data_IF_264749529912
#
_entry.id   IF_264749529912
#
_cell.length_a   1.000
_cell.length_b   1.000
_cell.length_c   1.000
_cell.angle_alpha   90.00
_cell.angle_beta   90.00
_cell.angle_gamma   90.00
#
_symmetry.space_group_name_H-M   'P 1'
#
loop_
_entity.id
_entity.type
_entity.pdbx_description
1 polymer ?
#
# COMPACT_ATOMS: atom_id res chain seq x y z
N UNK A 1 30.00 -28.14 62.55
CA UNK A 1 29.11 -27.87 63.51
C UNK A 1 27.77 -27.31 63.25
N UNK A 2 26.99 -28.44 63.79
CA UNK A 2 26.72 -29.62 64.77
C UNK A 2 25.52 -30.36 64.35
N UNK A 3 25.25 -31.73 64.47
CA UNK A 3 24.71 -32.60 63.65
C UNK A 3 23.41 -32.65 64.97
N UNK A 4 22.19 -32.89 64.79
CA UNK A 4 21.17 -33.90 65.19
C UNK A 4 20.09 -34.61 64.23
N UNK A 5 20.24 -35.71 64.48
CA UNK A 5 18.95 -36.36 64.26
C UNK A 5 18.35 -36.75 65.31
N UNK A 6 17.17 -37.15 65.03
CA UNK A 6 15.94 -38.14 65.45
C UNK A 6 14.54 -38.24 65.42
N UNK A 7 13.88 -38.77 64.61
CA UNK A 7 13.18 -40.00 65.47
C UNK A 7 11.71 -39.29 65.48
N UNK A 8 10.77 -40.10 64.46
CA UNK A 8 9.52 -41.06 64.72
C UNK A 8 7.99 -40.73 65.80
N UNK A 9 7.02 -40.78 65.20
CA UNK A 9 5.50 -41.31 65.83
C UNK A 9 4.94 -40.06 66.08
N UNK A 10 3.60 -40.51 66.60
CA UNK A 10 2.25 -41.21 65.47
C UNK A 10 0.82 -40.63 66.17
N UNK A 11 -0.20 -40.94 65.20
CA UNK A 11 -1.53 -41.10 65.36
C UNK A 11 -2.06 -39.95 66.57
N UNK A 12 -3.60 -39.60 65.60
CA UNK A 12 -4.60 -38.98 66.83
C UNK A 12 -5.50 -38.34 66.14
N UNK A 13 -6.79 -38.48 65.63
CA UNK A 13 -7.40 -39.41 65.81
C UNK A 13 -9.05 -38.32 66.66
N UNK A 14 -10.00 -38.22 65.95
CA UNK A 14 -11.36 -37.42 66.75
C UNK A 14 -12.34 -36.78 65.72
N UNK A 15 -13.38 -37.93 65.90
CA UNK A 15 -14.30 -37.74 64.85
C UNK A 15 -15.30 -36.16 65.57
N UNK A 16 -16.09 -35.63 64.30
CA UNK A 16 -17.46 -34.59 64.49
C UNK A 16 -18.36 -34.41 63.25
N UNK A 17 -19.24 -35.44 63.37
CA UNK A 17 -20.52 -35.31 62.71
C UNK A 17 -21.07 -34.83 61.73
N UNK A 18 -21.16 -34.60 60.50
CA UNK A 18 -23.23 -34.99 59.64
C UNK A 18 -23.51 -33.33 59.80
N UNK A 19 -23.50 -33.10 58.29
CA UNK A 19 -25.02 -32.67 58.16
C UNK A 19 -24.85 -33.01 56.57
N UNK A 20 -25.97 -33.26 56.02
CA UNK A 20 -26.19 -33.61 54.60
C UNK A 20 -26.68 -32.86 53.82
N UNK A 21 -26.27 -32.78 52.47
CA UNK A 21 -27.21 -32.76 51.14
C UNK A 21 -27.98 -31.89 51.17
N UNK A 22 -27.86 -30.35 50.41
CA UNK A 22 -28.79 -30.20 49.31
C UNK A 22 -27.77 -29.37 48.57
N UNK A 23 -27.81 -28.83 47.33
CA UNK A 23 -28.92 -28.97 45.89
C UNK A 23 -27.97 -27.83 45.27
N UNK A 24 -27.55 -28.32 44.33
CA UNK A 24 -27.36 -27.17 42.70
C UNK A 24 -26.77 -25.78 43.19
N UNK A 25 -26.03 -25.67 41.74
CA UNK A 25 -25.14 -24.85 40.89
C UNK A 25 -25.36 -23.29 41.53
N UNK A 26 -23.83 -22.83 41.32
CA UNK A 26 -23.35 -21.61 40.62
C UNK A 26 -22.24 -21.55 40.01
N UNK A 27 -21.15 -22.77 39.83
CA UNK A 27 -20.07 -22.47 38.96
C UNK A 27 -20.69 -22.69 37.21
N UNK A 28 -20.80 -21.16 37.00
CA UNK A 28 -20.67 -20.85 35.46
C UNK A 28 -21.76 -20.01 34.88
N UNK A 29 -21.24 -18.72 34.58
CA UNK A 29 -22.12 -18.18 33.80
C UNK A 29 -21.44 -16.43 34.24
N UNK A 30 -19.90 -16.26 33.53
CA UNK A 30 -19.52 -15.17 33.45
C UNK A 30 -18.70 -15.03 32.20
N UNK A 31 -18.22 -16.10 31.46
CA UNK A 31 -17.02 -16.58 30.41
C UNK A 31 -17.94 -16.70 28.94
N UNK A 32 -19.13 -16.76 28.91
CA UNK A 32 -20.32 -17.51 27.58
C UNK A 32 -20.50 -16.23 26.77
N UNK A 33 -20.85 -15.01 27.53
CA UNK A 33 -21.40 -13.94 27.22
C UNK A 33 -20.19 -13.04 26.84
N UNK A 34 -18.83 -12.82 27.18
CA UNK A 34 -17.77 -12.32 26.46
C UNK A 34 -17.08 -12.67 25.06
N UNK A 35 -17.52 -14.08 24.91
CA UNK A 35 -16.54 -14.89 23.95
C UNK A 35 -18.00 -15.19 23.07
N UNK A 36 -19.43 -14.79 23.28
CA UNK A 36 -20.54 -14.38 22.35
C UNK A 36 -20.32 -13.14 21.76
N UNK A 37 -20.07 -11.91 22.77
CA UNK A 37 -20.06 -10.89 22.01
C UNK A 37 -18.76 -10.46 21.18
N UNK A 38 -17.62 -11.04 21.52
CA UNK A 38 -16.31 -11.27 20.64
C UNK A 38 -16.61 -11.85 19.40
N UNK A 39 -17.40 -12.78 19.15
CA UNK A 39 -17.86 -13.50 18.21
C UNK A 39 -18.82 -12.69 17.28
N UNK A 40 -19.59 -12.41 18.02
CA UNK A 40 -20.45 -11.46 16.67
C UNK A 40 -20.11 -9.72 16.80
N UNK A 41 -18.73 -9.55 17.28
CA UNK A 41 -18.10 -8.17 17.02
C UNK A 41 -17.38 -8.56 15.93
N UNK A 42 -16.74 -9.83 15.38
CA UNK A 42 -15.52 -10.72 14.61
C UNK A 42 -16.41 -10.48 13.24
N UNK A 43 -17.76 -10.77 13.24
CA UNK A 43 -18.66 -11.18 12.24
C UNK A 43 -18.99 -9.78 11.87
N UNK A 44 -19.59 -9.09 12.87
CA UNK A 44 -19.58 -7.58 12.50
C UNK A 44 -18.21 -7.02 11.56
N UNK A 45 -17.34 -6.61 11.81
CA UNK A 45 -16.40 -6.31 11.51
C UNK A 45 -15.95 -7.03 10.04
N UNK A 46 -15.83 -8.65 9.72
CA UNK A 46 -16.25 -8.85 8.53
C UNK A 46 -17.24 -8.65 7.32
N UNK A 47 -18.39 -8.19 7.98
CA UNK A 47 -19.48 -8.09 7.18
C UNK A 47 -19.24 -6.39 6.75
N UNK A 48 -18.98 -5.65 7.46
CA UNK A 48 -18.36 -3.96 7.27
C UNK A 48 -17.43 -3.83 6.32
N UNK A 49 -15.75 -4.86 6.48
CA UNK A 49 -15.02 -4.98 5.26
C UNK A 49 -15.35 -5.39 4.03
N UNK A 50 -16.23 -6.58 4.32
CA UNK A 50 -17.00 -7.20 2.63
C UNK A 50 -17.94 -5.87 2.16
N UNK A 51 -18.27 -5.21 2.91
CA UNK A 51 -19.29 -4.64 1.90
C UNK A 51 -19.15 -3.32 2.03
N UNK A 52 -17.70 -2.41 2.11
CA UNK A 52 -16.82 -1.72 1.99
C UNK A 52 -16.21 -1.71 0.93
N UNK A 53 -15.23 -2.97 0.27
CA UNK A 53 -14.95 -3.12 -0.81
C UNK A 53 -15.81 -3.73 -1.71
N UNK A 54 -16.72 -4.43 -1.31
CA UNK A 54 -18.04 -4.49 -2.29
C UNK A 54 -18.95 -3.19 -3.34
N UNK A 55 -19.01 -2.26 -2.36
CA UNK A 55 -19.62 -1.18 -2.70
C UNK A 55 -18.56 0.06 -3.97
N UNK A 56 -17.00 0.22 -3.04
CA UNK A 56 -16.29 0.54 -3.74
C UNK A 56 -15.70 -0.34 -5.24
N UNK A 57 -15.81 -1.59 -5.05
CA UNK A 57 -15.26 -2.13 -6.18
C UNK A 57 -16.22 -1.92 -7.20
N UNK A 58 -17.75 -2.16 -7.12
CA UNK A 58 -18.68 -2.16 -7.75
C UNK A 58 -18.54 -0.40 -8.23
N UNK A 59 -18.37 0.69 -7.63
CA UNK A 59 -18.85 1.44 -8.39
C UNK A 59 -17.53 1.94 -9.32
N UNK A 60 -16.42 1.14 -8.60
CA UNK A 60 -14.78 1.56 -9.00
C UNK A 60 -15.19 0.44 -10.57
N UNK A 61 -15.98 -0.31 -11.17
CA UNK A 61 -16.55 -1.08 -12.55
C UNK A 61 -16.97 -0.37 -13.46
N UNK A 62 -17.95 0.76 -12.88
CA UNK A 62 -18.55 1.33 -13.41
C UNK A 62 -18.13 1.57 -14.79
N UNK A 63 -19.14 2.27 -15.89
CA UNK A 63 -18.82 2.57 -17.50
C UNK A 63 -18.28 3.93 -17.51
N UNK A 64 -19.02 4.89 -16.28
CA UNK A 64 -18.80 5.76 -16.57
C UNK A 64 -17.52 6.38 -15.25
N UNK A 65 -17.22 7.38 -15.79
CA UNK A 65 -15.71 7.71 -15.25
C UNK A 65 -15.77 8.51 -13.20
N UNK A 66 -17.00 9.49 -13.39
CA UNK A 66 -17.31 9.64 -12.13
C UNK A 66 -18.27 8.91 -11.39
N UNK A 67 -18.61 7.74 -11.61
CA UNK A 67 -18.64 6.52 -10.53
C UNK A 67 -17.76 5.77 -10.32
N UNK A 68 -16.37 5.80 -11.38
CA UNK A 68 -15.46 4.92 -11.12
C UNK A 68 -14.15 5.81 -10.11
N UNK A 69 -14.34 7.20 -9.97
CA UNK A 69 -13.77 7.90 -8.97
C UNK A 69 -14.56 8.38 -7.94
N UNK A 70 -15.80 8.05 -7.91
CA UNK A 70 -16.56 7.69 -6.03
C UNK A 70 -16.32 6.32 -5.49
N UNK A 71 -16.10 5.42 -6.51
CA UNK A 71 -15.70 3.91 -5.96
C UNK A 71 -14.05 4.17 -5.38
N UNK A 72 -12.95 4.60 -6.41
CA UNK A 72 -11.91 4.74 -5.89
C UNK A 72 -11.78 5.55 -4.71
N UNK A 73 -12.54 6.47 -4.62
CA UNK A 73 -12.73 7.55 -3.13
C UNK A 73 -12.88 6.95 -2.26
N UNK A 74 -13.95 5.77 -2.39
CA UNK A 74 -14.61 4.74 -1.05
C UNK A 74 -13.52 4.07 -0.72
N UNK A 75 -12.39 3.44 -1.86
CA UNK A 75 -11.43 2.34 -1.41
C UNK A 75 -10.59 2.99 -0.88
N UNK A 76 -10.40 4.08 -1.08
CA UNK A 76 -9.05 5.18 -0.52
C UNK A 76 -9.39 5.83 0.69
N UNK A 77 -10.45 5.98 1.31
CA UNK A 77 -11.38 5.70 2.65
C UNK A 77 -11.05 5.14 3.41
N UNK A 78 -11.50 3.47 2.61
CA UNK A 78 -11.35 2.12 3.50
C UNK A 78 -10.26 2.07 3.80
N UNK A 79 -8.65 2.38 3.14
CA UNK A 79 -7.34 1.79 3.08
C UNK A 79 -7.06 2.66 3.95
N UNK A 80 -7.28 4.06 4.42
CA UNK A 80 -6.60 4.99 4.98
C UNK A 80 -7.13 4.58 6.49
N UNK A 81 -8.40 4.34 6.29
CA UNK A 81 -9.54 3.70 8.13
C UNK A 81 -8.45 2.72 8.43
N UNK A 82 -8.39 1.60 7.49
CA UNK A 82 -7.57 0.40 7.87
C UNK A 82 -6.00 0.69 8.36
N UNK A 83 -5.13 1.47 7.69
CA UNK A 83 -3.70 1.88 8.19
C UNK A 83 -4.32 2.79 9.27
N UNK A 84 -5.19 3.55 9.89
CA UNK A 84 -4.78 4.12 11.35
C UNK A 84 -5.48 3.63 12.22
N UNK A 85 -6.04 2.13 12.09
CA UNK A 85 -6.57 1.19 13.34
C UNK A 85 -5.42 0.82 13.97
N UNK A 86 -5.90 0.87 15.34
CA UNK A 86 -5.10 0.33 16.54
C UNK A 86 -5.15 -1.24 16.78
N UNK A 87 -5.83 -1.56 15.77
CA UNK A 87 -5.77 -3.15 16.35
C UNK A 87 -5.66 -3.62 14.21
N UNK A 88 -4.53 -4.63 14.13
CA UNK A 88 -4.45 -5.28 13.16
C UNK A 88 -6.05 -5.93 12.38
N UNK A 89 -7.01 -6.10 13.11
CA UNK A 89 -8.20 -7.37 12.78
C UNK A 89 -8.86 -6.60 11.30
N UNK A 90 -8.86 -5.52 11.08
CA UNK A 90 -9.34 -4.88 9.67
C UNK A 90 -8.13 -4.92 8.56
N UNK A 91 -6.82 -4.96 9.19
CA UNK A 91 -5.62 -5.44 7.87
C UNK A 91 -5.59 -6.76 7.51
N UNK A 92 -5.84 -7.41 8.59
CA UNK A 92 -5.94 -8.94 8.32
C UNK A 92 -7.23 -9.47 7.55
N UNK A 93 -8.08 -8.72 8.08
CA UNK A 93 -9.43 -8.84 7.18
C UNK A 93 -9.53 -8.74 5.65
N UNK A 94 -8.66 -7.19 5.66
CA UNK A 94 -8.17 -6.85 3.83
C UNK A 94 -7.30 -7.65 3.41
N UNK A 95 -6.56 -8.19 3.71
CA UNK A 95 -5.77 -9.53 3.37
C UNK A 95 -5.75 -10.57 3.28
N UNK A 96 -7.16 -11.05 4.01
CA UNK A 96 -8.14 -12.11 3.69
C UNK A 96 -8.70 -11.71 2.67
N UNK A 97 -9.43 -10.91 2.21
CA UNK A 97 -10.17 -10.37 0.87
C UNK A 97 -9.64 -10.70 -0.20
N UNK A 98 -8.09 -10.18 -0.04
CA UNK A 98 -7.12 -9.98 -1.34
C UNK A 98 -7.03 -11.75 -2.08
N UNK A 99 -7.60 -12.41 -1.30
CA UNK A 99 -7.75 -14.17 -1.89
C UNK A 99 -8.93 -14.15 -2.20
N UNK A 100 -10.19 -13.27 -2.33
CA UNK A 100 -11.21 -13.96 -2.97
C UNK A 100 -11.28 -13.26 -4.45
N UNK A 101 -11.37 -14.06 -5.20
CA UNK A 101 -11.42 -12.91 -6.48
C UNK A 101 -12.16 -11.85 -6.60
N UNK A 102 -14.02 -11.69 -6.15
CA UNK A 102 -14.20 -10.61 -6.47
C UNK A 102 -13.81 -9.60 -5.64
N UNK A 103 -13.36 -9.67 -4.36
CA UNK A 103 -12.82 -8.76 -3.35
C UNK A 103 -11.10 -8.26 -4.02
N UNK A 104 -10.58 -8.63 -5.08
CA UNK A 104 -9.52 -8.10 -5.31
C UNK A 104 -9.53 -6.96 -5.52
N UNK A 105 -8.68 -5.93 -5.21
CA UNK A 105 -8.92 -4.55 -5.67
C UNK A 105 -7.92 -3.99 -6.86
N UNK A 106 -6.57 -4.84 -6.96
CA UNK A 106 -5.65 -4.84 -7.80
C UNK A 106 -6.45 -5.25 -9.70
N UNK A 107 -6.82 -6.29 -9.70
CA UNK A 107 -7.38 -6.39 -11.15
C UNK A 107 -8.53 -5.55 -11.99
N UNK A 108 -9.53 -4.88 -10.37
CA UNK A 108 -10.22 -3.50 -10.78
C UNK A 108 -9.67 -2.54 -11.60
N UNK A 109 -8.48 -1.99 -10.63
CA UNK A 109 -7.74 -0.60 -11.20
C UNK A 109 -7.27 -0.26 -12.42
N UNK A 110 -6.35 -1.90 -12.96
CA UNK A 110 -5.77 -1.93 -14.28
C UNK A 110 -6.82 -2.40 -15.14
N UNK A 111 -7.82 -2.95 -14.73
CA UNK A 111 -8.92 -3.16 -16.01
C UNK A 111 -10.07 -1.79 -16.41
N UNK A 112 -9.96 -0.99 -15.44
CA UNK A 112 -11.06 -0.23 -15.03
C UNK A 112 -10.45 1.60 -15.38
N UNK A 113 -9.45 1.81 -14.62
CA UNK A 113 -8.99 3.20 -14.47
C UNK A 113 -7.50 3.43 -14.76
N UNK A 114 -6.92 1.97 -15.03
CA UNK A 114 -5.03 2.30 -15.24
C UNK A 114 -5.01 1.53 -16.23
N UNK A 115 -5.84 0.81 -17.47
CA UNK A 115 -5.60 0.21 -18.24
C UNK A 115 -4.71 1.22 -19.48
N UNK A 116 -3.86 0.63 -20.56
CA UNK A 116 -3.38 1.38 -21.42
C UNK A 116 -4.56 1.67 -22.30
N UNK A 117 -4.76 2.77 -22.98
CA UNK A 117 -6.01 2.59 -24.22
C UNK A 117 -5.56 2.00 -24.93
N UNK A 118 -6.04 0.73 -25.16
CA UNK A 118 -5.78 0.24 -26.54
C UNK A 118 -6.21 0.91 -27.66
N UNK A 119 -6.13 0.89 -28.60
CA UNK A 119 -6.62 1.52 -29.77
C UNK A 119 -7.57 1.38 -30.17
N UNK A 120 -8.71 1.74 -29.89
CA UNK A 120 -10.05 1.54 -30.03
C UNK A 120 -10.30 1.70 -31.37
N UNK A 121 -10.59 0.68 -32.43
CA UNK A 121 -10.74 0.80 -33.50
C UNK A 121 -11.82 1.94 -33.83
N UNK A 122 -11.09 2.55 -35.01
CA UNK A 122 -11.83 3.45 -35.54
C UNK A 122 -13.04 3.11 -35.88
N UNK A 123 -14.03 3.46 -35.37
CA UNK A 123 -15.17 2.48 -35.87
C UNK A 123 -16.04 3.81 -36.67
N UNK A 124 -16.08 3.51 -38.34
CA UNK A 124 -16.95 3.99 -39.72
C UNK A 124 -17.83 3.59 -39.21
N UNK A 125 -18.94 4.32 -39.14
CA UNK A 125 -20.41 4.17 -38.97
C UNK A 125 -20.87 3.47 -40.34
N UNK A 126 -20.45 2.85 -40.68
CA UNK A 126 -21.35 2.19 -42.08
C UNK A 126 -22.10 1.10 -42.09
N UNK A 127 -22.61 0.48 -40.60
CA UNK A 127 -23.18 -0.92 -41.01
C UNK A 127 -24.18 -0.84 -39.54
N UNK A 128 -25.81 -0.18 -39.92
CA UNK A 128 -26.20 0.21 -38.79
C UNK A 128 -27.13 -0.84 -38.24
N UNK A 129 -27.27 -1.89 -38.78
CA UNK A 129 -28.34 -3.22 -38.78
C UNK A 129 -28.03 -4.34 -38.17
N UNK A 130 -27.92 -4.60 -36.78
CA UNK A 130 -27.58 -5.99 -36.35
C UNK A 130 -26.80 -6.12 -35.01
N UNK A 131 -25.91 -4.72 -34.29
CA UNK A 131 -24.67 -4.86 -33.70
C UNK A 131 -25.45 -4.79 -32.50
N UNK A 132 -25.11 -5.40 -31.55
CA UNK A 132 -24.77 -5.23 -30.36
C UNK A 132 -24.80 -4.21 -29.42
N UNK A 133 -25.85 -3.25 -28.67
CA UNK A 133 -25.10 -1.75 -28.55
C UNK A 133 -23.95 -1.46 -27.90
N UNK A 134 -22.78 -1.25 -27.90
CA UNK A 134 -21.66 -0.85 -28.00
C UNK A 134 -21.51 -0.15 -26.70
N UNK A 135 -21.16 -0.80 -25.38
CA UNK A 135 -20.85 -0.58 -24.54
C UNK A 135 -20.35 0.91 -24.25
N UNK A 136 -20.72 2.17 -24.33
CA UNK A 136 -19.93 3.07 -24.33
C UNK A 136 -19.23 3.38 -22.40
N UNK A 137 -18.17 3.10 -22.89
CA UNK A 137 -17.15 3.06 -21.57
C UNK A 137 -16.67 4.39 -22.02
N UNK A 138 -16.89 5.44 -20.37
CA UNK A 138 -15.86 7.24 -20.63
C UNK A 138 -14.35 6.55 -20.63
N UNK A 139 -13.04 7.63 -21.06
CA UNK A 139 -12.44 6.80 -21.01
C UNK A 139 -11.87 7.58 -19.54
N UNK A 140 -10.95 7.17 -18.88
CA UNK A 140 -10.36 7.42 -17.24
C UNK A 140 -10.22 9.43 -17.37
N UNK A 141 -10.40 9.32 -16.42
CA UNK A 141 -9.75 11.23 -16.43
C UNK A 141 -9.05 11.20 -15.54
N UNK A 142 -8.06 12.25 -15.28
CA UNK A 142 -6.78 12.67 -14.46
C UNK A 142 -7.02 12.35 -13.18
N UNK A 143 -8.04 13.04 -12.38
CA UNK A 143 -8.35 12.35 -11.22
C UNK A 143 -8.63 11.31 -10.96
N UNK A 144 -9.48 10.60 -11.68
CA UNK A 144 -9.68 8.95 -11.42
C UNK A 144 -8.03 8.31 -11.66
N UNK A 145 -7.28 8.45 -12.21
CA UNK A 145 -5.77 7.84 -12.67
C UNK A 145 -5.60 8.70 -11.21
N UNK A 146 -5.32 9.43 -10.52
CA UNK A 146 -4.82 9.97 -9.80
C UNK A 146 -5.00 9.21 -8.29
N UNK A 147 -6.76 8.77 -8.15
CA UNK A 147 -6.89 8.15 -7.32
C UNK A 147 -6.57 6.86 -7.55
N UNK A 148 -6.74 6.22 -8.63
CA UNK A 148 -6.24 4.74 -8.58
C UNK A 148 -4.67 4.25 -8.55
N UNK A 149 -4.05 5.49 -8.71
CA UNK A 149 -3.16 5.53 -8.06
C UNK A 149 -2.35 5.28 -6.73
N UNK A 150 -3.40 6.13 -5.89
CA UNK A 150 -3.29 6.29 -4.19
C UNK A 150 -4.04 5.24 -3.96
N UNK A 151 -4.91 4.24 -4.82
CA UNK A 151 -5.58 3.21 -3.67
C UNK A 151 -4.14 1.97 -4.18
N UNK A 152 -3.90 2.03 -5.39
CA UNK A 152 -3.06 0.79 -5.40
C UNK A 152 -1.39 1.23 -4.65
N UNK A 153 -1.09 2.13 -4.09
CA UNK A 153 0.07 2.55 -3.12
C UNK A 153 -0.54 1.96 -2.18
N UNK A 154 -2.20 2.17 -1.20
CA UNK A 154 -2.26 1.76 -0.15
C UNK A 154 -2.10 0.44 -0.14
N UNK A 155 -2.54 -0.22 -1.24
CA UNK A 155 -3.12 -1.61 -1.13
C UNK A 155 -1.35 -2.38 -1.51
N UNK A 156 -0.47 -1.94 -2.00
CA UNK A 156 1.05 -2.47 -1.70
C UNK A 156 1.69 -1.79 -0.54
N UNK A 157 1.32 -0.74 0.57
CA UNK A 157 2.32 -0.87 1.36
C UNK A 157 0.75 -1.48 2.67
N UNK A 158 -0.05 -2.03 2.72
CA UNK A 158 -0.90 -2.61 3.16
C UNK A 158 -0.63 -4.38 3.20
N UNK A 159 -0.12 -4.82 2.45
CA UNK A 159 -0.35 -6.02 1.94
C UNK A 159 0.21 -6.16 0.67
N UNK A 160 2.21 -7.15 0.83
CA UNK A 160 3.11 -7.20 -0.44
C UNK A 160 2.33 -8.47 -1.36
N UNK A 161 1.58 -9.12 -1.10
CA UNK A 161 0.76 -10.08 -2.11
C UNK A 161 0.07 -8.89 -3.24
N UNK A 162 -0.32 -7.98 -3.14
CA UNK A 162 -1.00 -6.83 -3.85
C UNK A 162 0.02 -6.48 -4.91
N UNK A 163 1.28 -6.39 -4.46
CA UNK A 163 2.30 -5.78 -5.34
C UNK A 163 2.66 -6.88 -6.11
N UNK A 164 2.66 -8.49 -5.63
CA UNK A 164 2.89 -9.75 -6.59
C UNK A 164 2.08 -9.64 -7.63
N UNK A 165 0.30 -9.02 -7.03
CA UNK A 165 -0.35 -9.24 -8.37
C UNK A 165 -0.40 -7.78 -9.04
N UNK A 166 0.49 -7.10 -9.00
CA UNK A 166 0.24 -5.71 -9.82
C UNK A 166 1.64 -6.04 -10.38
N UNK A 167 2.74 -6.21 -10.36
CA UNK A 167 3.44 -7.37 -11.36
C UNK A 167 2.92 -8.03 -12.66
N UNK A 168 1.15 -8.45 -12.40
CA UNK A 168 1.30 -9.64 -13.42
C UNK A 168 0.47 -8.83 -14.12
N UNK A 169 0.06 -7.69 -14.15
CA UNK A 169 -0.71 -6.20 -15.04
C UNK A 169 0.71 -5.32 -15.24
N UNK A 170 1.70 -5.92 -15.37
CA UNK A 170 3.09 -4.79 -15.87
C UNK A 170 2.83 -3.31 -14.87
N UNK A 171 2.26 -3.56 -13.95
CA UNK A 171 2.28 -2.14 -12.78
C UNK A 171 3.08 -1.29 -13.30
N UNK A 172 4.81 -1.52 -13.31
CA UNK A 172 5.66 -0.69 -13.47
C UNK A 172 5.71 0.26 -15.11
N UNK A 173 5.66 -0.36 -16.00
CA UNK A 173 5.74 -0.03 -16.93
C UNK A 173 3.99 1.01 -17.30
N UNK A 174 3.22 0.48 -16.95
CA UNK A 174 1.74 1.28 -16.58
C UNK A 174 2.16 2.42 -16.15
N UNK A 175 2.59 2.83 -15.02
CA UNK A 175 2.72 3.54 -14.18
C UNK A 175 4.01 4.72 -14.55
N UNK A 176 5.08 4.00 -15.47
CA UNK A 176 5.86 4.68 -16.26
C UNK A 176 5.85 5.50 -17.21
N UNK A 177 4.13 4.99 -17.95
CA UNK A 177 3.63 5.46 -18.93
C UNK A 177 2.99 6.82 -18.98
N UNK A 178 2.22 6.60 -17.33
CA UNK A 178 1.41 7.90 -17.09
C UNK A 178 2.93 8.44 -16.44
N UNK A 179 3.21 8.56 -15.66
CA UNK A 179 4.45 9.70 -15.38
C UNK A 179 5.26 10.27 -16.28
N UNK A 180 5.22 9.27 -17.38
CA UNK A 180 5.82 10.53 -18.92
C UNK A 180 4.85 11.10 -19.83
N UNK A 181 3.45 10.89 -19.42
CA UNK A 181 2.83 11.32 -20.89
C UNK A 181 1.68 12.19 -19.93
N UNK A 182 1.32 12.56 -18.77
CA UNK A 182 0.19 12.93 -17.82
C UNK A 182 0.67 14.10 -16.99
N UNK A 183 -0.10 14.94 -16.32
CA UNK A 183 -0.19 16.16 -15.77
C UNK A 183 0.75 15.44 -14.50
N UNK A 184 1.24 17.44 -13.71
CA UNK A 184 2.03 16.99 -12.26
C UNK A 184 1.04 16.81 -11.16
N UNK A 185 -0.19 16.55 -11.08
CA UNK A 185 -1.27 15.64 -10.38
C UNK A 185 -0.61 14.24 -10.22
N UNK A 186 -0.88 14.01 -11.67
CA UNK A 186 -0.52 12.58 -11.93
C UNK A 186 0.81 12.14 -11.47
N UNK A 187 1.99 13.05 -12.05
CA UNK A 187 3.29 12.71 -11.89
C UNK A 187 3.41 12.64 -10.58
N UNK A 188 3.49 12.82 -9.68
CA UNK A 188 3.80 13.24 -7.77
C UNK A 188 2.88 11.76 -7.47
N UNK A 189 1.79 11.51 -8.21
CA UNK A 189 1.33 10.18 -7.39
C UNK A 189 2.03 8.96 -7.77
N UNK A 190 2.50 9.44 -9.15
CA UNK A 190 3.08 7.95 -9.79
C UNK A 190 4.24 7.36 -9.05
N UNK A 191 5.05 8.68 -8.80
CA UNK A 191 6.34 8.61 -7.92
C UNK A 191 6.06 7.71 -6.60
N UNK A 192 5.02 7.80 -5.96
CA UNK A 192 4.52 7.68 -4.54
C UNK A 192 4.59 6.16 -4.64
N UNK A 193 3.30 5.99 -5.90
CA UNK A 193 3.21 4.81 -6.10
C UNK A 193 4.38 3.81 -6.39
N UNK A 194 5.32 4.17 -7.63
CA UNK A 194 6.14 3.36 -7.60
C UNK A 194 7.45 2.95 -6.66
N UNK A 195 7.35 3.70 -5.64
CA UNK A 195 8.03 3.40 -4.23
C UNK A 195 7.66 2.08 -3.71
N UNK A 196 6.02 2.53 -3.33
CA UNK A 196 5.24 1.32 -2.63
C UNK A 196 5.12 -0.10 -4.00
N UNK A 197 5.44 0.17 -4.80
CA UNK A 197 5.49 -1.29 -5.95
C UNK A 197 6.66 -1.87 -5.78
N UNK A 198 7.65 -1.29 -5.85
CA UNK A 198 9.04 -1.81 -5.54
C UNK A 198 10.09 -2.39 -4.38
N UNK A 199 9.27 -2.12 -2.91
CA UNK A 199 9.40 -2.09 -1.86
C UNK A 199 9.35 -3.64 -1.87
N UNK A 200 10.49 -4.32 -1.42
CA UNK A 200 10.61 -5.65 -1.11
C UNK A 200 10.10 -6.15 -2.40
N UNK A 201 10.00 -5.87 -3.62
CA UNK A 201 9.43 -6.48 -4.90
C UNK A 201 10.94 -6.76 -6.01
N UNK A 202 11.58 -7.73 -5.65
CA UNK A 202 12.74 -8.15 -6.87
C UNK A 202 12.24 -8.19 -8.67
N UNK A 203 10.92 -8.47 -8.52
CA UNK A 203 10.77 -8.79 -9.93
C UNK A 203 10.27 -7.06 -10.73
N UNK A 204 9.36 -5.76 -9.62
CA UNK A 204 8.85 -4.85 -10.13
C UNK A 204 10.55 -3.74 -10.19
N UNK A 205 11.44 -4.16 -9.33
CA UNK A 205 12.61 -3.33 -9.43
C UNK A 205 13.47 -4.22 -10.75
N UNK A 206 13.31 -5.22 -11.26
CA UNK A 206 13.92 -5.60 -12.54
C UNK A 206 13.00 -4.37 -13.97
N UNK A 207 11.80 -4.54 -13.22
CA UNK A 207 10.85 -4.42 -14.32
C UNK A 207 11.51 -2.42 -14.59
N UNK A 208 11.45 -1.92 -13.73
CA UNK A 208 11.94 -0.35 -13.54
C UNK A 208 12.94 -0.11 -14.21
N UNK A 209 14.07 -1.08 -14.00
CA UNK A 209 15.49 -0.90 -14.43
C UNK A 209 15.30 -1.24 -16.08
N UNK A 210 14.64 -2.60 -16.62
CA UNK A 210 14.25 -2.46 -17.74
C UNK A 210 13.53 -1.72 -18.48
N UNK A 211 12.50 -0.95 -17.53
CA UNK A 211 11.73 0.24 -18.60
C UNK A 211 12.67 1.98 -18.12
N UNK A 212 13.84 1.95 -17.73
CA UNK A 212 14.75 2.99 -17.96
C UNK A 212 13.92 4.06 -16.72
N UNK A 213 13.24 3.69 -15.65
CA UNK A 213 12.74 4.28 -14.58
C UNK A 213 13.13 5.36 -13.81
N UNK A 214 14.59 4.96 -13.85
CA UNK A 214 15.53 6.51 -13.41
C UNK A 214 15.84 7.26 -14.56
N UNK A 215 15.78 6.88 -15.35
CA UNK A 215 16.44 7.72 -16.72
C UNK A 215 14.82 8.53 -16.96
N UNK A 216 13.86 8.61 -16.56
CA UNK A 216 12.53 9.32 -16.95
C UNK A 216 12.39 9.73 -15.38
N UNK A 217 12.79 9.93 -14.82
CA UNK A 217 12.74 9.93 -13.06
C UNK A 217 14.00 11.65 -13.11
N UNK A 218 15.47 10.68 -14.13
CA UNK A 218 16.12 12.48 -14.23
C UNK A 218 15.57 13.25 -14.99
N UNK A 219 15.11 12.90 -16.53
CA UNK A 219 14.34 13.97 -17.12
C UNK A 219 13.38 15.10 -16.63
N UNK A 220 12.28 14.36 -15.81
CA UNK A 220 11.66 15.44 -15.32
C UNK A 220 12.31 16.14 -13.77
N UNK A 221 13.43 15.68 -13.62
CA UNK A 221 13.77 16.60 -12.51
C UNK A 221 14.83 17.61 -12.84
N UNK A 222 16.25 17.36 -14.41
CA UNK A 222 16.51 18.20 -14.98
C UNK A 222 15.78 19.11 -15.55
N UNK A 223 14.64 18.53 -16.07
CA UNK A 223 13.71 20.01 -16.88
C UNK A 223 13.20 21.17 -15.88
N UNK A 224 13.91 22.17 -16.16
CA UNK A 224 13.62 23.32 -15.54
C UNK A 224 12.12 23.64 -16.11
N UNK A 225 11.51 23.48 -17.03
CA UNK A 225 10.09 23.60 -17.20
C UNK A 225 8.94 22.57 -16.38
N UNK A 226 9.56 21.68 -16.28
CA UNK A 226 8.73 21.32 -14.81
C UNK A 226 8.70 22.15 -13.41
N UNK A 227 7.41 21.67 -13.05
CA UNK A 227 6.79 22.24 -11.86
C UNK A 227 7.77 22.13 -10.72
N UNK A 228 8.40 23.14 -10.08
CA UNK A 228 8.95 23.06 -8.50
C UNK A 228 8.35 21.78 -7.72
N UNK A 229 7.40 21.97 -8.02
CA UNK A 229 7.27 20.78 -7.06
C UNK A 229 6.96 19.30 -7.33
N UNK A 230 6.82 19.04 -8.02
CA UNK A 230 7.09 18.14 -9.37
C UNK A 230 9.05 17.46 -9.64
N UNK A 231 9.49 18.22 -9.03
CA UNK A 231 10.85 18.13 -9.07
C UNK A 231 11.43 18.02 -7.44
N UNK A 232 10.91 18.76 -6.88
CA UNK A 232 11.36 18.35 -5.41
C UNK A 232 10.68 16.83 -5.21
N UNK A 233 9.61 16.69 -5.78
CA UNK A 233 8.91 15.25 -5.52
C UNK A 233 9.63 14.27 -6.31
N UNK A 234 10.04 14.79 -7.37
CA UNK A 234 10.98 13.23 -7.59
C UNK A 234 12.66 13.59 -6.81
N UNK A 235 12.93 14.38 -6.20
CA UNK A 235 14.24 14.43 -5.39
C UNK A 235 13.46 13.44 -4.01
N UNK A 236 12.46 13.50 -3.52
CA UNK A 236 11.70 12.49 -2.36
C UNK A 236 11.93 11.12 -2.92
N UNK A 237 11.72 11.22 -4.35
CA UNK A 237 11.47 10.06 -4.75
C UNK A 237 13.16 8.89 -4.55
N UNK A 238 14.08 9.87 -5.31
CA UNK A 238 15.48 9.09 -5.32
C UNK A 238 15.73 8.87 -3.62
N UNK A 239 15.84 10.10 -3.05
CA UNK A 239 16.27 9.52 -1.48
C UNK A 239 15.05 8.12 -1.03
N UNK A 240 14.20 8.26 -1.14
CA UNK A 240 13.23 6.61 -0.80
C UNK A 240 13.58 6.04 -1.74
N UNK A 241 13.91 5.70 -2.94
CA UNK A 241 14.41 4.65 -3.72
C UNK A 241 16.07 4.02 -3.34
N UNK A 242 16.64 5.20 -2.96
CA UNK A 242 17.87 5.07 -2.80
C UNK A 242 17.70 4.21 -1.14
N UNK A 243 17.56 4.63 -0.28
CA UNK A 243 17.26 4.23 1.26
C UNK A 243 16.39 3.49 1.60
N UNK A 244 15.30 2.88 0.68
CA UNK A 244 14.42 2.02 1.07
C UNK A 244 14.45 0.60 0.29
N UNK A 245 14.78 1.35 -1.15
CA UNK A 245 14.59 0.06 -2.18
C UNK A 245 15.54 -0.12 -2.45
N UNK A 246 16.57 0.19 -3.08
CA UNK A 246 17.75 0.14 -2.79
C UNK A 246 19.01 0.10 -2.04
N UNK A 247 18.89 0.03 -1.04
CA UNK A 247 19.89 0.45 0.41
C UNK A 247 20.94 -0.42 0.27
N UNK A 248 20.67 -1.64 -0.05
CA UNK A 248 22.03 -2.71 -0.35
C UNK A 248 23.59 -1.59 -1.49
N UNK A 249 24.56 -1.84 -0.94
CA UNK A 249 25.95 -0.62 -1.27
C UNK A 249 26.20 -1.85 -2.26
N UNK A 250 26.23 -1.08 -4.02
CA UNK A 250 27.03 -1.71 -4.71
C UNK A 250 25.61 -2.27 -5.72
N UNK A 251 24.57 -1.92 -5.75
CA UNK A 251 23.06 -2.26 -6.74
C UNK A 251 23.95 -1.28 -8.42
N UNK A 252 23.48 -1.77 -9.25
CA UNK A 252 23.59 -1.15 -10.83
C UNK A 252 23.09 0.09 -10.70
N UNK A 253 21.75 0.50 -9.69
CA UNK A 253 21.27 2.19 -10.07
C UNK A 253 22.47 2.75 -9.31
N UNK A 254 23.03 2.64 -8.26
CA UNK A 254 24.34 3.81 -7.91
C UNK A 254 24.79 4.09 -8.68
N UNK A 255 25.50 3.46 -9.83
CA UNK A 255 25.65 3.80 -11.13
C UNK A 255 25.43 4.39 -11.54
N UNK A 256 24.15 4.08 -12.04
CA UNK A 256 23.33 4.91 -12.65
C UNK A 256 23.40 6.29 -12.40
N UNK A 257 22.78 6.02 -10.83
CA UNK A 257 22.69 7.49 -10.21
C UNK A 257 23.70 8.76 -10.56
N UNK A 258 25.03 7.96 -10.61
CA UNK A 258 26.33 9.13 -11.02
C UNK A 258 26.53 9.58 -12.01
N UNK A 259 26.04 8.26 -13.10
CA UNK A 259 26.25 8.48 -14.38
C UNK A 259 25.38 10.04 -14.97
N UNK A 260 23.65 9.66 -14.39
CA UNK A 260 22.82 10.35 -14.74
C UNK A 260 23.48 12.39 -14.02
N UNK A 261 23.13 11.72 -12.64
CA UNK A 261 22.72 12.97 -11.87
C UNK A 261 24.60 14.05 -11.31
N UNK A 262 25.75 12.82 -11.76
CA UNK A 262 27.21 13.46 -11.35
C UNK A 262 27.58 13.15 -10.37
N UNK A 263 28.37 12.96 -9.75
CA UNK A 263 29.31 12.39 -8.12
C UNK A 263 28.26 13.08 -7.20
N UNK A 264 28.31 14.22 -7.14
CA UNK A 264 28.53 15.24 -6.04
C UNK A 264 27.20 14.78 -5.77
N UNK A 265 25.85 15.04 -6.58
CA UNK A 265 24.22 14.70 -6.55
C UNK A 265 24.41 12.82 -6.08
N UNK A 266 24.73 12.71 -6.68
CA UNK A 266 24.43 10.99 -6.06
C UNK A 266 25.27 10.57 -5.13
N UNK A 267 26.29 11.10 -4.29
CA UNK A 267 27.25 11.02 -3.04
C UNK A 267 25.65 11.63 -2.51
N UNK A 268 25.79 13.08 -2.20
CA UNK A 268 24.20 13.88 -1.65
C UNK A 268 23.41 12.64 -1.10
N UNK A 269 22.11 12.40 -2.23
CA UNK A 269 21.17 11.16 -2.11
C UNK A 269 21.82 10.00 -1.37
N UNK A 270 22.77 9.06 -1.75
CA UNK A 270 23.50 7.96 -0.92
C UNK A 270 23.88 8.59 0.27
N UNK A 271 24.20 9.71 1.02
CA UNK A 271 24.14 10.16 2.55
C UNK A 271 22.67 10.46 2.78
N UNK A 272 22.30 11.31 2.15
CA UNK A 272 21.04 11.73 2.96
C UNK A 272 20.00 10.59 2.95
N UNK A 273 19.69 9.36 1.75
CA UNK A 273 18.64 8.69 2.37
C UNK A 273 19.24 7.90 3.36
N UNK A 274 20.27 7.45 3.89
CA UNK A 274 20.28 6.90 5.44
C UNK A 274 20.20 7.74 6.68
N UNK A 275 19.39 8.94 6.16
CA UNK A 275 18.67 9.52 7.50
C UNK A 275 17.60 9.61 8.14
N UNK A 276 17.27 9.54 9.29
CA UNK A 276 15.65 9.55 9.54
C UNK A 276 15.20 8.42 10.30
N UNK A 277 16.15 7.28 10.91
CA UNK A 277 15.40 6.22 11.34
C UNK A 277 14.80 6.20 12.86
N UNK A 278 15.66 7.31 13.23
CA UNK A 278 15.54 7.63 15.08
C UNK A 278 14.46 8.87 15.18
N UNK A 279 14.08 9.56 13.93
CA UNK A 279 13.18 10.61 14.16
C UNK A 279 11.64 10.31 14.26
N UNK A 280 10.69 11.37 14.58
CA UNK A 280 9.22 10.69 14.55
C UNK A 280 8.59 11.28 13.31
N UNK A 281 7.23 10.58 13.00
CA UNK A 281 6.57 11.06 11.40
C UNK A 281 6.83 11.77 10.77
N UNK A 282 6.44 12.97 11.42
CA UNK A 282 6.10 14.38 11.06
C UNK A 282 8.03 14.99 10.90
N UNK A 283 8.71 14.83 11.92
CA UNK A 283 10.33 15.28 11.62
C UNK A 283 11.07 14.61 10.26
N UNK A 284 10.29 13.43 9.84
CA UNK A 284 10.99 12.58 9.16
C UNK A 284 10.58 13.05 7.73
N UNK A 285 9.35 13.51 7.80
CA UNK A 285 8.76 14.10 6.52
C UNK A 285 9.08 15.59 6.39
N UNK A 286 9.43 16.30 7.06
CA UNK A 286 10.04 17.68 7.32
C UNK A 286 11.66 17.70 6.87
N UNK A 287 12.02 16.52 7.18
CA UNK A 287 13.30 15.90 6.98
C UNK A 287 13.49 15.42 5.57
N UNK A 288 12.57 14.72 5.32
CA UNK A 288 12.83 14.46 3.53
C UNK A 288 12.59 15.88 2.80
N UNK A 289 11.68 16.30 3.13
CA UNK A 289 11.29 17.41 2.31
C UNK A 289 12.98 18.33 2.02
N UNK A 290 13.26 18.98 3.25
CA UNK A 290 14.60 19.66 3.45
C UNK A 290 15.57 18.67 2.10
N UNK A 291 15.60 17.57 2.77
CA UNK A 291 16.54 16.98 1.74
C UNK A 291 16.55 17.00 0.14
N UNK A 292 15.39 16.55 -0.15
CA UNK A 292 14.71 16.81 -1.21
C UNK A 292 15.03 18.46 -2.21
N UNK A 293 14.67 19.33 -1.52
CA UNK A 293 15.11 20.35 -1.86
C UNK A 293 16.58 20.56 -2.14
N UNK A 294 17.31 20.27 -1.19
CA UNK A 294 19.10 20.02 -1.67
C UNK A 294 19.32 19.02 -2.81
N UNK A 295 18.74 18.42 -3.03
CA UNK A 295 19.40 17.21 -4.31
C UNK A 295 18.48 18.35 -5.62
N UNK A 296 17.75 19.17 -5.93
CA UNK A 296 16.86 20.01 -7.15
C UNK A 296 18.11 20.99 -6.99
N UNK A 297 18.46 21.89 -5.61
CA UNK A 297 19.76 23.15 -5.96
C UNK A 297 20.81 22.44 -6.16
N UNK A 298 21.55 21.16 -6.20
CA UNK A 298 22.21 20.76 -6.71
C UNK A 298 22.45 20.50 -7.60
N UNK A 299 21.09 20.62 -8.48
CA UNK A 299 22.00 19.65 -9.96
C UNK A 299 21.47 21.78 -10.86
N UNK A 300 20.95 22.73 -10.13
CA UNK A 300 21.00 23.96 -10.46
C UNK A 300 22.63 24.86 -11.39
N UNK A 301 22.96 25.01 -12.90
CA UNK A 301 23.78 25.60 -12.82
C UNK A 301 23.42 26.96 -12.02
N UNK A 302 24.58 27.24 -11.45
CA UNK A 302 24.95 28.46 -10.65
C UNK A 302 25.41 29.81 -11.79
#
# INVERSE_FOLDING_TARGET
>A
MSRKEVVVAAAGGGAGAESGAEGSSSAGSSGGGGELAEALARRRLYREVTLALRTGLRDAKADFSFLRARGLRSLLGFLRSTASATDDSQLLLFRHSQSIPDLQVIPVLFQNSLHQPKEDPVVTLDHIFGVEPMKITSPPTDNEIALALRVLEGCCLLYSRCTALAHKYKAVKVILNILANRGPAEQGVCLDALISLMLDSPPNQMDFEEFSGLEKVAELLKDVQVEEHIRLKCGEFLLLLIGHVYAKENSPIHEQMRILFGEQCASLIWAASRFGSTLDVEQRQMALQIQARRVVESLEPY
#
